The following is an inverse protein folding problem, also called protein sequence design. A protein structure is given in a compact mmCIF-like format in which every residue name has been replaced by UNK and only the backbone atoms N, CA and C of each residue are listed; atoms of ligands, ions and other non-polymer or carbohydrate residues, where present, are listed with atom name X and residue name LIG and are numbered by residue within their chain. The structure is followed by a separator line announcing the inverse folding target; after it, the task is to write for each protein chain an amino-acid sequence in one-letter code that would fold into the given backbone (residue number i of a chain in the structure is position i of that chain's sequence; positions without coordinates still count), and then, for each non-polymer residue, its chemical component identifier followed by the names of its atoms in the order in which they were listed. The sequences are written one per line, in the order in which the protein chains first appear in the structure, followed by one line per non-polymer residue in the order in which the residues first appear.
data_IF_121242802566
#
_entry.id   IF_121242802566
#
_cell.length_a   1.000
_cell.length_b   1.000
_cell.length_c   1.000
_cell.angle_alpha   90.00
_cell.angle_beta   90.00
_cell.angle_gamma   90.00
#
_symmetry.space_group_name_H-M   'P 1'
#
loop_
_entity.id
_entity.type
_entity.pdbx_description
1 polymer ?
#
# COMPACT_ATOMS: atom_id res chain seq x y z
N UNK A 1 -26.70 51.55 72.90
CA UNK A 1 -26.85 51.12 70.75
C UNK A 1 -25.59 51.68 70.75
N UNK A 2 -24.67 50.61 69.89
CA UNK A 2 -24.66 49.43 69.88
C UNK A 2 -23.91 48.06 70.01
N UNK A 3 -24.06 47.19 70.58
CA UNK A 3 -22.96 46.27 71.26
C UNK A 3 -23.14 45.52 70.09
N UNK A 4 -21.99 44.17 69.68
CA UNK A 4 -21.33 43.12 69.18
C UNK A 4 -20.76 43.07 67.91
N UNK A 5 -19.84 42.37 68.17
CA UNK A 5 -19.38 40.89 68.41
C UNK A 5 -17.63 40.90 68.09
N UNK A 6 -16.48 40.02 68.91
CA UNK A 6 -15.33 39.52 68.51
C UNK A 6 -16.05 38.07 68.29
N UNK A 7 -15.80 37.39 67.34
CA UNK A 7 -15.68 36.18 67.13
C UNK A 7 -14.49 35.20 66.53
N UNK A 8 -13.88 35.06 66.99
CA UNK A 8 -12.34 33.81 66.67
C UNK A 8 -13.28 32.38 65.97
N UNK A 9 -12.66 32.09 65.04
CA UNK A 9 -13.58 30.72 64.93
C UNK A 9 -12.06 29.87 63.61
N UNK A 10 -11.33 28.86 64.42
CA UNK A 10 -10.16 28.22 63.75
C UNK A 10 -10.51 27.65 62.71
N UNK A 11 -9.40 26.61 61.68
CA UNK A 11 -9.10 25.74 61.24
C UNK A 11 -9.81 25.49 59.91
N UNK A 12 -9.49 25.02 58.49
CA UNK A 12 -9.40 24.42 57.78
C UNK A 12 -8.50 24.40 56.31
N UNK A 13 -7.72 23.56 56.49
CA UNK A 13 -6.75 23.35 55.52
C UNK A 13 -7.82 22.22 54.93
N UNK A 14 -8.38 22.70 53.48
CA UNK A 14 -8.89 22.22 52.46
C UNK A 14 -7.76 21.82 51.95
N UNK A 15 -7.22 20.22 52.22
CA UNK A 15 -6.73 18.93 51.30
C UNK A 15 -7.79 18.80 50.21
N UNK A 16 -7.25 19.54 48.68
CA UNK A 16 -8.38 18.48 47.74
C UNK A 16 -7.07 17.30 47.32
N UNK A 17 -7.39 16.33 47.69
CA UNK A 17 -7.60 15.05 47.15
C UNK A 17 -8.38 15.13 45.64
N UNK A 18 -7.96 15.96 44.85
CA UNK A 18 -7.92 15.88 43.40
C UNK A 18 -7.45 14.34 42.58
N UNK A 19 -8.70 13.34 43.28
CA UNK A 19 -8.55 11.95 43.20
C UNK A 19 -8.23 12.07 41.52
N UNK A 20 -7.29 11.43 40.96
CA UNK A 20 -7.21 10.93 39.89
C UNK A 20 -8.35 10.27 38.65
N UNK A 21 -9.43 11.71 38.31
CA UNK A 21 -10.12 11.13 37.03
C UNK A 21 -9.13 11.08 35.76
N UNK A 22 -7.68 10.24 35.70
CA UNK A 22 -8.08 9.89 34.42
C UNK A 22 -9.15 9.35 33.62
N UNK A 23 -9.48 10.24 33.17
CA UNK A 23 -10.53 10.24 31.98
C UNK A 23 -9.57 9.28 30.94
N UNK A 24 -9.76 7.60 31.34
CA UNK A 24 -9.32 6.82 30.45
C UNK A 24 -9.74 7.51 29.06
N UNK A 25 -9.14 7.69 27.80
CA UNK A 25 -9.65 8.28 26.82
C UNK A 25 -9.90 6.91 26.01
N UNK A 26 -11.10 6.29 25.79
CA UNK A 26 -11.76 5.13 25.08
C UNK A 26 -10.55 4.83 24.20
N UNK A 27 -9.46 4.32 24.23
CA UNK A 27 -8.73 4.29 22.99
C UNK A 27 -9.49 3.35 21.30
N UNK A 28 -9.79 4.35 20.62
CA UNK A 28 -10.59 3.74 19.58
C UNK A 28 -9.77 3.15 18.01
N UNK A 29 -8.59 2.95 18.59
CA UNK A 29 -7.95 2.23 17.87
C UNK A 29 -7.80 0.94 17.70
N UNK A 30 -9.09 0.13 17.14
CA UNK A 30 -9.33 -1.52 17.29
C UNK A 30 -8.88 -2.16 16.41
N UNK A 31 -8.58 -2.87 16.25
CA UNK A 31 -7.84 -4.31 14.76
C UNK A 31 -8.93 -5.09 14.81
N UNK A 32 -9.90 -5.67 13.88
CA UNK A 32 -11.05 -6.20 13.46
C UNK A 32 -10.47 -7.69 12.47
N UNK A 33 -10.73 -8.96 13.05
CA UNK A 33 -10.38 -9.47 11.93
C UNK A 33 -11.40 -9.64 10.79
N UNK A 34 -10.85 -10.00 9.42
CA UNK A 34 -11.30 -10.10 8.04
C UNK A 34 -10.72 -11.68 7.90
N UNK A 35 -11.38 -12.36 7.78
CA UNK A 35 -10.66 -13.80 7.21
C UNK A 35 -9.29 -13.61 7.53
N UNK A 36 -8.66 -13.98 7.14
CA UNK A 36 -7.03 -14.35 7.14
C UNK A 36 -6.54 -12.69 7.15
N UNK A 37 -7.24 -11.51 6.84
CA UNK A 37 -6.40 -10.32 7.21
C UNK A 37 -7.01 -9.36 8.32
N UNK A 38 -6.45 -8.31 8.99
CA UNK A 38 -6.84 -7.38 10.13
C UNK A 38 -6.88 -6.20 9.32
N UNK A 39 -8.12 -5.97 9.99
CA UNK A 39 -8.90 -4.23 9.85
C UNK A 39 -8.22 -3.60 10.68
N UNK A 40 -6.96 -2.50 10.57
CA UNK A 40 -7.16 -1.28 11.16
C UNK A 40 -7.66 -0.33 11.43
N UNK A 41 -8.66 -0.06 12.50
CA UNK A 41 -9.91 1.48 12.75
C UNK A 41 -9.54 2.13 12.68
N UNK A 42 -10.00 3.06 12.20
CA UNK A 42 -9.54 4.79 11.99
C UNK A 42 -8.16 5.13 12.54
N UNK A 43 -7.13 4.07 12.24
CA UNK A 43 -5.60 4.95 12.82
C UNK A 43 -5.00 5.27 11.47
N UNK A 44 -3.70 5.67 12.17
CA UNK A 44 -2.93 6.71 10.50
C UNK A 44 -2.18 5.57 9.75
N UNK A 45 -1.76 5.21 8.07
CA UNK A 45 -1.02 4.59 7.72
C UNK A 45 -0.19 5.00 6.70
N UNK A 46 0.52 4.11 6.09
CA UNK A 46 1.47 4.32 4.94
C UNK A 46 0.33 3.57 3.76
N UNK A 47 -0.36 4.65 3.03
CA UNK A 47 -0.56 4.21 1.45
C UNK A 47 0.81 3.92 0.23
N UNK A 48 0.36 2.90 -0.34
CA UNK A 48 1.87 3.08 -1.42
C UNK A 48 1.28 2.27 -2.52
N UNK A 49 -0.05 1.80 -2.28
CA UNK A 49 -0.54 1.57 -3.78
C UNK A 49 -0.37 2.17 -5.48
N UNK A 50 -0.13 3.65 -5.58
CA UNK A 50 -0.02 4.05 -6.66
C UNK A 50 1.13 4.69 -6.20
N UNK A 51 2.70 4.45 -5.70
CA UNK A 51 3.42 4.98 -5.54
C UNK A 51 4.80 4.28 -6.64
N UNK A 52 5.59 4.68 -6.86
CA UNK A 52 6.60 4.16 -7.48
C UNK A 52 7.87 4.16 -6.68
N UNK A 53 8.79 3.00 -6.72
CA UNK A 53 9.89 2.64 -5.63
C UNK A 53 11.38 2.68 -6.64
N UNK A 54 12.47 3.04 -5.68
CA UNK A 54 13.86 2.70 -6.18
C UNK A 54 14.23 1.69 -5.33
N UNK A 55 14.76 0.95 -6.02
CA UNK A 55 16.04 -0.40 -5.02
C UNK A 55 16.82 0.15 -4.86
N UNK A 56 17.55 0.07 -3.44
CA UNK A 56 18.68 -0.34 -2.69
C UNK A 56 19.14 -1.59 -2.04
N UNK A 57 19.96 -2.31 -2.05
CA UNK A 57 20.08 -3.44 -1.35
C UNK A 57 18.82 -4.52 -1.61
N UNK A 58 18.26 -4.83 -2.45
CA UNK A 58 17.32 -6.02 -2.38
C UNK A 58 15.60 -5.24 -1.99
N UNK A 59 15.59 -4.22 -1.65
CA UNK A 59 14.55 -3.31 -0.83
C UNK A 59 14.37 -2.33 -1.50
N UNK A 60 13.25 -2.23 -2.04
CA UNK A 60 12.56 -1.24 -2.45
C UNK A 60 12.17 -0.24 -1.75
N UNK A 61 12.29 0.84 -1.93
CA UNK A 61 11.80 2.34 -0.71
C UNK A 61 11.00 3.18 -1.90
N UNK A 62 10.10 3.32 -1.03
CA UNK A 62 8.85 3.92 -1.57
C UNK A 62 8.45 4.52 -1.12
N UNK A 63 7.68 5.98 -1.73
CA UNK A 63 7.33 7.49 -0.90
C UNK A 63 5.81 7.11 -1.38
N UNK A 64 5.10 6.70 -0.68
CA UNK A 64 3.49 6.51 0.23
C UNK A 64 2.79 7.70 0.87
N UNK A 65 1.93 7.50 0.62
CA UNK A 65 0.61 8.62 1.27
C UNK A 65 0.59 8.47 3.13
N UNK A 66 0.95 9.41 3.50
CA UNK A 66 0.68 9.35 4.98
C UNK A 66 -1.21 9.70 5.40
N UNK A 67 -1.84 8.43 5.33
CA UNK A 67 -3.60 8.77 4.94
C UNK A 67 -4.35 8.47 7.07
N UNK A 68 -5.19 8.47 7.16
CA UNK A 68 -6.48 8.06 8.07
C UNK A 68 -7.39 7.44 8.20
N UNK A 69 -7.71 6.48 8.78
CA UNK A 69 -9.17 6.26 8.58
C UNK A 69 -9.02 4.09 8.48
N UNK A 70 -9.84 3.72 7.96
CA UNK A 70 -9.23 2.09 7.95
C UNK A 70 -8.75 1.99 7.30
N UNK A 71 -8.41 0.66 7.23
CA UNK A 71 -7.23 -0.18 6.07
C UNK A 71 -7.20 -1.59 6.69
N UNK A 72 -6.98 -2.20 6.01
CA UNK A 72 -6.53 -4.11 5.78
C UNK A 72 -5.29 -4.26 5.69
N UNK A 73 -4.54 -5.02 5.94
CA UNK A 73 -3.38 -5.51 5.93
C UNK A 73 -3.92 -6.96 6.17
N UNK A 74 -2.17 -7.91 5.59
CA UNK A 74 -1.94 -9.80 6.05
C UNK A 74 -1.15 -9.31 7.49
N UNK A 75 -1.97 -10.39 8.18
CA UNK A 75 -1.47 -10.23 9.47
C UNK A 75 0.15 -10.86 9.17
N UNK A 76 0.93 -10.40 9.84
CA UNK A 76 2.16 -10.86 10.31
C UNK A 76 2.94 -10.16 11.88
N UNK A 77 3.58 -11.44 12.13
CA UNK A 77 4.18 -11.33 13.38
C UNK A 77 5.90 -10.69 13.26
N UNK A 78 5.41 -9.65 14.32
CA UNK A 78 6.48 -9.18 14.72
C UNK A 78 7.20 -9.66 15.96
N UNK A 79 7.14 -9.71 17.00
CA UNK A 79 6.84 -10.52 17.99
C UNK A 79 6.01 -11.12 18.60
N UNK A 80 6.51 -11.75 20.00
CA UNK A 80 5.02 -12.39 20.70
C UNK A 80 4.37 -11.38 21.48
N UNK A 81 3.08 -12.01 20.37
CA UNK A 81 1.66 -11.35 19.85
C UNK A 81 1.94 -10.03 19.80
N UNK A 82 2.56 -9.44 19.10
CA UNK A 82 2.77 -8.53 18.22
C UNK A 82 2.29 -8.12 16.64
N UNK A 83 1.50 -7.68 16.05
CA UNK A 83 1.20 -7.92 14.90
C UNK A 83 1.20 -6.38 14.09
N UNK A 84 0.95 -6.04 12.62
CA UNK A 84 0.45 -5.13 12.47
C UNK A 84 -0.56 -4.24 13.31
N UNK A 85 -1.01 -3.99 13.67
CA UNK A 85 -1.87 -3.22 14.18
C UNK A 85 -0.69 -2.45 15.50
N UNK A 86 -0.61 -3.30 16.36
CA UNK A 86 0.74 -3.10 17.76
C UNK A 86 2.06 -1.78 17.24
N UNK A 87 2.42 -2.71 15.84
CA UNK A 87 3.53 -1.83 15.35
C UNK A 87 2.91 -0.30 14.94
N UNK A 88 1.74 -0.52 14.16
CA UNK A 88 1.58 1.11 13.37
C UNK A 88 0.84 1.87 15.01
N UNK A 89 0.03 1.09 15.71
CA UNK A 89 -0.12 1.63 16.77
C UNK A 89 0.83 2.73 17.89
N UNK A 90 2.06 2.02 18.37
CA UNK A 90 3.30 2.15 18.73
C UNK A 90 4.07 3.02 17.72
N UNK A 91 3.94 3.29 16.47
CA UNK A 91 4.57 3.98 15.49
C UNK A 91 4.28 5.27 15.61
N UNK A 92 2.66 5.72 15.86
CA UNK A 92 2.13 6.84 16.09
C UNK A 92 2.77 7.97 16.68
N UNK A 93 3.63 7.20 18.28
CA UNK A 93 4.66 8.01 18.79
C UNK A 93 6.13 8.61 18.45
N UNK A 94 6.21 7.33 17.53
CA UNK A 94 7.52 6.66 17.33
C UNK A 94 8.19 7.12 15.95
N UNK A 95 7.16 7.91 15.14
CA UNK A 95 7.46 8.19 14.14
C UNK A 95 8.01 7.33 12.37
N UNK A 96 7.10 6.07 12.78
CA UNK A 96 7.02 4.87 11.62
C UNK A 96 5.43 5.01 11.61
N UNK A 97 5.16 4.06 10.35
CA UNK A 97 4.17 3.64 9.81
C UNK A 97 4.09 2.13 9.34
N UNK A 98 2.94 1.46 9.15
CA UNK A 98 3.03 0.57 8.52
C UNK A 98 2.40 0.81 7.11
N UNK A 99 2.85 0.31 6.44
CA UNK A 99 2.07 0.38 4.84
C UNK A 99 0.87 -0.62 5.15
N UNK A 100 -0.38 -0.06 4.62
CA UNK A 100 -1.47 -0.87 4.59
C UNK A 100 -2.64 -0.66 3.55
N UNK A 101 -3.25 -1.77 2.60
CA UNK A 101 -3.90 -1.15 2.29
C UNK A 101 -5.11 -0.64 2.49
N UNK A 102 -5.77 0.34 1.59
CA UNK A 102 -6.75 1.01 1.32
C UNK A 102 -7.72 1.25 -0.41
N UNK A 103 -8.46 1.83 -0.48
CA UNK A 103 -8.96 1.93 -1.90
C UNK A 103 -8.21 3.25 -2.39
N UNK A 104 -7.31 3.42 -3.03
CA UNK A 104 -7.16 4.64 -3.35
C UNK A 104 -7.77 5.64 -4.19
N UNK A 105 -8.24 6.83 -3.66
CA UNK A 105 -8.75 7.63 -3.86
C UNK A 105 -8.63 8.42 -5.80
N UNK A 106 -7.05 8.09 -5.81
CA UNK A 106 -6.59 8.34 -7.24
C UNK A 106 -7.19 7.46 -8.37
N UNK A 107 -7.55 6.47 -7.63
CA UNK A 107 -7.79 5.32 -8.64
C UNK A 107 -9.76 5.39 -8.93
N UNK A 108 -10.37 5.77 -7.94
CA UNK A 108 -11.62 5.99 -8.31
C UNK A 108 -12.41 6.73 -9.33
N UNK A 109 -13.21 5.89 -10.05
CA UNK A 109 -14.05 6.59 -11.32
C UNK A 109 -14.92 6.85 -10.95
N UNK A 110 -15.12 8.49 -11.53
CA UNK A 110 -14.44 8.85 -12.59
C UNK A 110 -13.53 9.89 -12.07
N UNK A 111 -13.50 10.15 -11.06
CA UNK A 111 -13.07 11.61 -10.81
C UNK A 111 -11.29 11.26 -10.53
N UNK A 112 -10.81 10.23 -10.27
CA UNK A 112 -9.53 9.20 -10.21
C UNK A 112 -8.34 9.62 -11.68
N UNK A 113 -7.55 10.31 -11.40
CA UNK A 113 -6.28 10.37 -12.41
C UNK A 113 -5.05 8.91 -11.99
N UNK A 114 -5.51 8.18 -11.38
CA UNK A 114 -4.76 6.96 -11.61
C UNK A 114 -5.61 5.92 -11.75
N UNK A 115 -5.34 4.56 -12.29
CA UNK A 115 -5.83 3.27 -12.82
C UNK A 115 -5.31 1.97 -12.16
N UNK A 116 -6.30 0.82 -11.92
CA UNK A 116 -5.74 -0.25 -11.92
C UNK A 116 -4.55 -0.86 -12.89
N UNK A 117 -3.38 -1.21 -13.23
CA UNK A 117 -3.17 -1.75 -14.80
C UNK A 117 -2.91 -3.57 -14.45
N UNK A 118 -3.76 -4.23 -14.85
CA UNK A 118 -3.24 -5.65 -15.00
C UNK A 118 -2.08 -5.89 -15.96
N UNK A 119 -1.13 -6.52 -15.34
CA UNK A 119 0.06 -7.01 -15.89
C UNK A 119 -0.53 -8.47 -16.35
N UNK A 120 -0.55 -9.19 -17.34
CA UNK A 120 -1.29 -10.45 -17.71
C UNK A 120 -0.29 -11.34 -17.19
N UNK A 121 -0.76 -12.44 -16.84
CA UNK A 121 0.38 -14.00 -16.74
C UNK A 121 -0.12 -14.84 -17.31
N UNK A 122 0.39 -15.75 -17.49
CA UNK A 122 0.25 -16.99 -18.18
C UNK A 122 -1.38 -17.57 -19.27
N UNK A 123 -2.70 -17.71 -17.92
CA UNK A 123 -3.69 -17.62 -18.33
C UNK A 123 -4.22 -16.58 -18.98
N UNK A 124 -4.00 -15.20 -18.81
CA UNK A 124 -4.65 -14.10 -18.99
C UNK A 124 -4.30 -13.92 -20.23
N UNK A 125 -2.83 -13.66 -20.45
CA UNK A 125 -2.31 -13.08 -22.08
C UNK A 125 -2.58 -12.71 -22.92
N UNK A 126 -3.50 -13.80 -23.37
CA UNK A 126 -4.09 -14.17 -25.06
C UNK A 126 -5.63 -12.86 -24.79
N UNK A 127 -5.86 -12.40 -23.38
CA UNK A 127 -7.80 -12.22 -23.47
C UNK A 127 -7.56 -11.36 -24.62
N UNK A 128 -6.81 -10.22 -24.68
CA UNK A 128 -6.94 -8.80 -25.97
C UNK A 128 -5.99 -9.27 -27.12
N UNK A 129 -5.57 -10.19 -27.67
CA UNK A 129 -4.74 -10.74 -27.99
C UNK A 129 -3.59 -11.13 -27.96
N UNK A 130 -2.90 -10.66 -26.69
CA UNK A 130 -1.45 -10.69 -26.64
C UNK A 130 -0.81 -12.18 -26.93
N UNK A 131 0.49 -12.06 -26.81
CA UNK A 131 1.64 -12.92 -26.90
C UNK A 131 2.60 -13.48 -26.36
N UNK A 132 2.33 -12.68 -25.09
CA UNK A 132 3.11 -13.21 -23.82
C UNK A 132 2.66 -12.99 -22.66
N UNK A 133 3.36 -13.67 -21.30
CA UNK A 133 2.87 -12.81 -20.07
C UNK A 133 3.71 -11.74 -19.40
N UNK A 134 3.61 -11.29 -18.71
CA UNK A 134 3.97 -10.17 -18.12
C UNK A 134 5.11 -10.23 -17.26
N UNK A 135 6.45 -10.09 -17.04
CA UNK A 135 7.69 -10.63 -16.48
C UNK A 135 8.69 -10.39 -15.69
N UNK A 136 7.73 -8.31 -15.58
CA UNK A 136 8.39 -7.85 -14.17
C UNK A 136 8.38 -8.12 -12.83
N UNK A 137 9.28 -7.88 -11.78
CA UNK A 137 9.16 -6.97 -10.46
C UNK A 137 7.93 -6.13 -10.19
N UNK A 138 7.85 -6.15 -9.03
CA UNK A 138 7.31 -5.06 -8.23
C UNK A 138 7.29 -5.50 -6.77
N UNK A 139 6.94 -3.97 -5.85
CA UNK A 139 7.16 -4.08 -5.03
C UNK A 139 5.58 -4.33 -4.14
N UNK A 140 6.07 -5.51 -3.17
CA UNK A 140 4.86 -5.62 -2.31
C UNK A 140 5.19 -4.57 -1.33
N UNK A 141 4.38 -4.06 -0.81
CA UNK A 141 4.00 -2.75 0.39
C UNK A 141 3.26 -3.35 1.55
N UNK A 142 2.24 -3.95 1.08
CA UNK A 142 1.58 -4.51 2.25
C UNK A 142 2.22 -4.88 3.84
N UNK A 143 2.27 -4.22 4.73
CA UNK A 143 3.34 -4.98 6.06
C UNK A 143 4.31 -4.61 6.17
N UNK A 144 4.65 -2.90 4.71
CA UNK A 144 6.03 -2.91 5.00
C UNK A 144 6.48 -1.84 5.83
N UNK A 145 7.62 -1.54 6.49
CA UNK A 145 7.74 -0.59 7.50
C UNK A 145 7.90 0.65 7.00
N UNK A 146 7.11 1.78 7.69
CA UNK A 146 7.60 3.62 6.95
C UNK A 146 8.01 4.36 7.59
N UNK A 147 9.53 5.41 7.69
CA UNK A 147 9.73 6.33 8.43
C UNK A 147 9.40 7.63 7.46
N UNK A 148 8.49 8.20 8.35
CA UNK A 148 8.54 9.41 8.11
C UNK A 148 9.62 10.51 8.10
N UNK A 149 9.49 10.97 7.09
CA UNK A 149 10.58 12.30 6.62
C UNK A 149 10.05 14.02 7.66
N UNK A 150 10.85 13.61 8.58
CA UNK A 150 10.55 14.92 10.10
C UNK A 150 11.14 16.42 9.12
N UNK A 151 12.40 16.37 7.95
CA UNK A 151 12.70 17.66 7.79
C UNK A 151 12.72 17.95 6.72
N UNK A 152 11.93 17.56 5.99
CA UNK A 152 11.56 17.39 4.10
C UNK A 152 13.14 17.48 3.34
N UNK A 153 13.62 16.16 3.67
CA UNK A 153 15.33 15.86 3.26
C UNK A 153 14.82 15.04 2.40
N UNK A 154 15.89 14.89 1.13
CA UNK A 154 16.42 14.07 -0.24
C UNK A 154 16.72 12.76 0.44
N UNK A 155 15.60 11.74 0.17
CA UNK A 155 16.56 10.27 -0.07
C UNK A 155 17.33 9.77 -1.31
N UNK A 156 17.82 9.31 -0.92
CA UNK A 156 18.80 8.95 -2.47
C UNK A 156 17.70 7.94 -3.63
N UNK A 157 17.69 8.81 -4.42
CA UNK A 157 16.60 7.95 -5.76
C UNK A 157 15.56 8.50 -5.49
N UNK A 158 14.73 9.00 -4.50
CA UNK A 158 13.23 9.41 -4.34
C UNK A 158 13.63 11.51 -4.58
N UNK A 159 12.51 11.88 -5.36
CA UNK A 159 12.18 13.26 -5.02
C UNK A 159 12.64 13.74 -3.62
N UNK A 160 12.24 14.98 -3.61
CA UNK A 160 12.22 15.58 -2.20
C UNK A 160 11.53 15.56 -1.36
N UNK A 161 11.50 14.32 -0.71
CA UNK A 161 9.92 14.20 0.79
C UNK A 161 9.56 15.18 1.35
N UNK A 162 8.09 15.63 0.59
CA UNK A 162 7.31 16.85 1.08
C UNK A 162 7.24 16.25 2.63
N UNK A 163 6.60 17.54 3.34
CA UNK A 163 6.45 17.51 5.19
C UNK A 163 5.26 16.43 4.97
N UNK A 164 5.58 15.52 5.86
CA UNK A 164 4.44 14.04 5.70
C UNK A 164 4.76 13.17 4.63
N UNK A 165 5.52 13.17 3.68
CA UNK A 165 5.63 11.96 2.80
C UNK A 165 6.57 10.94 4.21
N UNK A 166 6.38 9.98 3.70
CA UNK A 166 6.78 8.49 4.26
C UNK A 166 7.74 7.53 3.28
N UNK A 167 8.42 7.18 3.38
CA UNK A 167 9.61 6.10 3.01
C UNK A 167 9.33 4.88 3.23
N UNK A 168 8.71 3.82 2.41
CA UNK A 168 8.43 2.47 2.97
C UNK A 168 9.29 1.58 2.41
N UNK A 169 9.88 1.04 3.51
CA UNK A 169 10.80 -0.44 3.11
C UNK A 169 9.95 -1.39 2.62
N UNK A 170 9.47 -2.18 1.42
CA UNK A 170 8.63 -2.79 0.23
C UNK A 170 9.69 -4.06 -0.02
N UNK A 171 9.38 -5.29 0.51
CA UNK A 171 9.90 -6.71 0.03
C UNK A 171 9.88 -6.57 -1.70
N UNK A 172 10.52 -7.08 -2.61
CA UNK A 172 10.63 -7.22 -4.04
C UNK A 172 9.62 -8.59 -3.80
N UNK A 173 8.88 -8.65 -4.56
CA UNK A 173 8.38 -9.34 -5.51
C UNK A 173 8.82 -9.72 -6.88
N UNK A 174 9.29 -11.61 -6.86
CA UNK A 174 10.06 -11.28 -8.64
C UNK A 174 8.59 -12.21 -9.39
N UNK A 175 8.33 -12.54 -10.45
CA UNK A 175 8.07 -13.14 -11.40
C UNK A 175 9.12 -14.44 -11.26
N UNK A 176 9.44 -14.38 -10.55
CA UNK A 176 10.58 -15.82 -10.33
C UNK A 176 9.82 -17.51 -10.25
N UNK A 177 8.78 -16.97 -9.11
CA UNK A 177 8.26 -17.77 -8.95
C UNK A 177 7.30 -18.08 -10.50
N UNK A 178 7.50 -18.87 -10.50
CA UNK A 178 6.61 -19.23 -11.88
C UNK A 178 5.40 -19.09 -12.22
N UNK A 179 5.04 -19.00 -13.99
CA UNK A 179 3.88 -17.96 -13.84
C UNK A 179 2.27 -19.03 -13.27
N UNK A 180 2.48 -20.14 -12.68
CA UNK A 180 1.60 -21.01 -11.70
C UNK A 180 1.87 -20.40 -10.42
N UNK A 181 2.32 -19.72 -9.86
CA UNK A 181 2.43 -19.28 -8.45
C UNK A 181 1.04 -18.01 -8.38
N UNK A 182 1.12 -17.10 -9.39
CA UNK A 182 0.42 -15.82 -10.10
C UNK A 182 0.14 -15.85 -11.55
N UNK A 183 -0.91 -16.76 -12.00
CA UNK A 183 -1.18 -16.89 -13.33
C UNK A 183 -2.24 -16.51 -13.84
N UNK A 184 -2.85 -15.26 -13.11
CA UNK A 184 -3.33 -14.36 -13.72
C UNK A 184 -2.50 -13.02 -13.84
N UNK A 185 -1.25 -12.88 -13.58
CA UNK A 185 -0.25 -11.85 -13.66
C UNK A 185 -0.68 -11.07 -12.43
N UNK A 186 -0.08 -9.94 -12.15
CA UNK A 186 0.34 -9.16 -11.31
C UNK A 186 -0.38 -7.39 -11.31
N UNK A 187 -0.70 -6.65 -10.46
CA UNK A 187 -1.31 -5.48 -10.61
C UNK A 187 -0.69 -4.47 -10.47
N UNK A 188 -0.74 -3.17 -11.08
CA UNK A 188 0.16 -2.11 -10.60
C UNK A 188 -0.48 -1.02 -10.90
N UNK A 189 0.05 0.33 -10.21
CA UNK A 189 -0.98 1.14 -10.49
C UNK A 189 -0.11 2.44 -11.57
N UNK A 190 -0.79 3.20 -11.98
CA UNK A 190 -0.35 3.60 -13.57
C UNK A 190 -1.21 4.97 -13.83
N UNK A 191 -0.70 5.90 -14.10
CA UNK A 191 -1.68 7.31 -14.65
C UNK A 191 -2.35 6.73 -15.43
N UNK A 192 -3.72 7.51 -15.37
CA UNK A 192 -5.46 7.66 -16.01
C UNK A 192 -5.63 8.88 -16.42
N UNK A 193 -5.96 9.20 -17.52
CA UNK A 193 -6.72 10.41 -17.94
C UNK A 193 -8.16 10.51 -18.44
N UNK A 194 -8.80 11.29 -17.61
CA UNK A 194 -10.43 10.91 -17.68
C UNK A 194 -10.74 11.29 -19.42
N UNK A 195 -9.77 11.76 -20.00
CA UNK A 195 -10.37 11.81 -21.30
C UNK A 195 -9.69 11.69 -22.40
N UNK A 196 -8.56 10.45 -22.12
CA UNK A 196 -7.67 9.61 -22.87
C UNK A 196 -7.65 8.20 -22.60
N UNK A 197 -7.89 8.32 -21.30
CA UNK A 197 -8.34 7.10 -20.93
C UNK A 197 -6.78 6.37 -20.07
N UNK A 198 -6.38 5.08 -20.53
CA UNK A 198 -4.98 4.47 -19.92
C UNK A 198 -4.46 5.26 -20.45
N UNK A 199 -2.75 5.28 -20.12
CA UNK A 199 -1.65 5.51 -20.60
C UNK A 199 -1.17 4.15 -20.65
N UNK A 200 -1.05 4.26 -22.13
CA UNK A 200 0.18 3.25 -22.74
C UNK A 200 1.59 2.80 -21.87
N UNK A 201 2.26 3.60 -21.76
CA UNK A 201 3.22 4.26 -20.69
C UNK A 201 3.07 2.98 -19.54
N UNK A 202 2.66 2.96 -18.93
CA UNK A 202 1.98 2.39 -17.71
C UNK A 202 2.41 0.98 -18.14
N UNK A 203 1.96 0.28 -18.52
CA UNK A 203 2.31 -1.30 -19.44
C UNK A 203 3.73 -1.49 -19.80
N UNK A 204 4.57 -0.70 -19.96
CA UNK A 204 6.00 -0.77 -19.80
C UNK A 204 6.61 -1.26 -18.89
N UNK A 205 5.58 -0.48 -17.18
CA UNK A 205 6.48 -1.25 -16.26
C UNK A 205 6.00 -2.59 -15.80
N UNK A 206 5.38 -3.56 -16.58
CA UNK A 206 5.04 -4.95 -16.46
C UNK A 206 6.22 -6.04 -16.94
N UNK A 207 7.14 -5.15 -17.65
CA UNK A 207 8.43 -6.02 -17.60
C UNK A 207 9.67 -5.25 -16.46
N UNK A 208 9.08 -4.48 -15.57
CA UNK A 208 10.28 -3.37 -14.95
C UNK A 208 11.03 -4.53 -13.71
N UNK A 209 12.12 -4.61 -13.93
CA UNK A 209 12.99 -5.27 -13.17
C UNK A 209 12.59 -6.90 -13.29
N UNK A 210 12.62 -7.20 -14.88
CA UNK A 210 12.15 -8.46 -15.37
C UNK A 210 13.91 -9.52 -15.20
N UNK A 211 13.62 -10.67 -14.52
CA UNK A 211 14.75 -11.58 -14.38
C UNK A 211 14.51 -12.52 -15.65
N UNK A 212 15.83 -13.07 -15.97
CA UNK A 212 15.85 -13.94 -17.11
C UNK A 212 15.87 -15.55 -16.10
N UNK A 213 15.27 -16.39 -16.79
CA UNK A 213 15.28 -17.90 -16.33
C UNK A 213 16.44 -18.57 -15.27
N UNK A 214 17.52 -18.25 -16.10
CA UNK A 214 18.92 -18.50 -14.95
C UNK A 214 19.09 -17.52 -13.46
N UNK A 215 18.71 -16.26 -13.81
CA UNK A 215 18.32 -15.82 -12.42
C UNK A 215 17.69 -16.00 -11.34
N UNK A 216 16.50 -16.34 -11.60
CA UNK A 216 15.35 -16.75 -11.25
C UNK A 216 15.45 -18.58 -10.60
N UNK A 217 16.56 -19.07 -11.16
CA UNK A 217 17.01 -20.50 -10.84
C UNK A 217 18.22 -20.41 -9.82
N UNK A 218 18.23 -18.87 -8.86
CA UNK A 218 19.42 -18.85 -8.16
C UNK A 218 18.27 -18.29 -6.41
N UNK A 219 19.14 -18.88 -4.80
CA UNK A 219 18.52 -18.96 -3.74
C UNK A 219 17.80 -17.75 -3.85
N UNK A 220 18.12 -16.40 -4.14
CA UNK A 220 17.70 -15.17 -4.10
C UNK A 220 17.53 -14.10 -5.37
N UNK A 221 16.40 -14.28 -6.24
CA UNK A 221 16.38 -13.82 -7.61
C UNK A 221 16.76 -12.27 -7.58
N UNK A 222 16.06 -11.78 -6.10
CA UNK A 222 15.80 -10.22 -5.87
C UNK A 222 16.96 -9.51 -5.62
N UNK A 223 18.39 -10.19 -5.62
CA UNK A 223 20.31 -9.55 -5.89
C UNK A 223 20.29 -9.43 -7.71
N UNK A 224 19.61 -9.82 -8.07
CA UNK A 224 19.71 -9.28 -9.67
C UNK A 224 19.15 -7.92 -10.18
N UNK A 225 18.16 -7.35 -9.24
CA UNK A 225 17.47 -6.48 -9.32
C UNK A 225 18.30 -4.64 -8.90
N UNK A 226 18.60 -4.44 -10.16
CA UNK A 226 19.55 -3.42 -10.04
C UNK A 226 19.61 -2.65 -8.90
N UNK A 227 20.73 -1.36 -8.66
CA UNK A 227 20.23 -0.52 -7.52
C UNK A 227 19.63 0.75 -8.43
N UNK A 228 19.05 1.28 -7.50
CA UNK A 228 18.29 2.31 -8.70
C UNK A 228 16.95 1.84 -9.50
N UNK A 229 17.01 1.10 -9.79
CA UNK A 229 15.90 0.36 -10.80
C UNK A 229 14.62 0.66 -10.13
N UNK A 230 13.83 1.43 -11.06
CA UNK A 230 12.15 2.00 -10.68
C UNK A 230 11.17 0.37 -10.76
N UNK A 231 11.10 0.07 -9.21
CA UNK A 231 9.81 -1.08 -9.26
C UNK A 231 8.66 -0.17 -8.69
N UNK A 232 7.47 -0.58 -9.69
CA UNK A 232 6.42 -0.56 -9.38
C UNK A 232 5.97 -0.77 -7.94
N UNK A 233 4.97 -0.28 -6.91
CA UNK A 233 3.98 -0.77 -6.01
C UNK A 233 2.87 -1.82 -6.58
N UNK A 234 3.24 -3.10 -6.30
CA UNK A 234 2.15 -3.82 -7.26
C UNK A 234 1.61 -5.13 -6.35
N UNK A 235 0.80 -6.05 -6.47
CA UNK A 235 0.24 -7.18 -5.87
C UNK A 235 -0.09 -8.18 -6.68
N UNK A 236 -0.31 -9.40 -6.62
CA UNK A 236 -1.27 -10.25 -7.37
C UNK A 236 -2.65 -9.84 -7.93
N UNK A 237 -2.57 -10.01 -9.30
CA UNK A 237 -3.74 -9.90 -9.70
C UNK A 237 -5.34 -10.06 -9.06
N UNK A 238 -6.50 -9.43 -9.16
CA UNK A 238 -7.33 -10.02 -7.68
C UNK A 238 -6.98 -9.22 -6.19
N UNK A 239 -6.06 -9.11 -5.71
CA UNK A 239 -5.59 -8.84 -4.40
C UNK A 239 -6.06 -7.59 -4.02
N UNK A 240 -5.94 -6.44 -5.00
CA UNK A 240 -6.57 -5.12 -4.72
C UNK A 240 -8.69 -5.10 -4.57
N UNK A 241 -8.91 -6.27 -5.26
CA UNK A 241 -10.21 -6.61 -5.47
C UNK A 241 -10.66 -7.36 -4.61
N UNK A 242 -9.96 -8.06 -3.92
CA UNK A 242 -10.70 -9.29 -2.49
C UNK A 242 -10.43 -7.34 -0.93
N UNK A 243 -8.97 -7.63 -1.21
CA UNK A 243 -8.73 -6.56 0.45
C UNK A 243 -9.64 -5.31 -0.14
N UNK A 244 -10.47 -4.81 -0.84
CA UNK A 244 -11.53 -3.93 -1.44
C UNK A 244 -12.61 -4.37 -0.88
N UNK A 245 -13.10 -5.30 -1.21
CA UNK A 245 -14.57 -5.94 -0.21
C UNK A 245 -14.13 -6.25 0.73
N UNK A 246 -13.17 -7.25 1.36
CA UNK A 246 -13.10 -6.74 3.07
C UNK A 246 -13.43 -5.83 3.51
N UNK A 247 -12.46 -4.97 3.36
CA UNK A 247 -12.55 -3.51 3.74
C UNK A 247 -13.70 -3.18 3.66
N UNK A 248 -14.68 -2.68 2.80
CA UNK A 248 -15.68 -1.65 2.94
C UNK A 248 -17.06 -2.50 2.49
N UNK A 249 -16.95 -4.25 3.49
CA UNK A 249 -18.06 -4.77 3.34
C UNK A 249 -18.73 -4.64 2.08
N UNK A 250 -18.30 -4.88 1.06
CA UNK A 250 -18.56 -5.39 -0.36
C UNK A 250 -18.97 -3.92 -1.18
N UNK A 251 -19.30 -2.69 -0.23
CA UNK A 251 -19.68 -1.54 -0.97
C UNK A 251 -18.09 -0.84 -1.64
N UNK A 252 -17.51 -1.40 -2.66
CA UNK A 252 -16.44 -1.00 -3.21
C UNK A 252 -17.04 0.00 -4.58
N UNK A 253 -16.23 1.21 -4.59
CA UNK A 253 -16.40 2.28 -5.10
C UNK A 253 -15.98 1.59 -6.55
N UNK A 254 -16.34 2.20 -7.77
CA UNK A 254 -15.83 1.65 -9.02
C UNK A 254 -14.61 2.62 -9.51
N UNK A 255 -13.96 1.52 -10.02
CA UNK A 255 -12.58 2.23 -10.24
C UNK A 255 -12.02 2.23 -11.32
N UNK A 256 -10.90 3.03 -11.63
CA UNK A 256 -10.22 3.23 -13.20
C UNK A 256 -9.53 1.85 -13.46
N UNK A 257 -9.37 1.33 -14.23
CA UNK A 257 -8.83 -0.08 -14.76
C UNK A 257 -8.44 -0.05 -15.39
N UNK A 258 -6.91 -0.57 -16.35
CA UNK A 258 -6.62 -1.21 -17.56
C UNK A 258 -5.97 -2.26 -17.87
N UNK A 259 -5.76 -2.76 -18.95
CA UNK A 259 -5.55 -3.76 -19.34
C UNK A 259 -3.87 -3.85 -20.16
N UNK A 260 -3.10 -4.28 -19.66
CA UNK A 260 -1.66 -4.31 -20.85
C UNK A 260 -1.93 -5.23 -21.19
N UNK A 261 -2.03 -5.82 -22.79
CA UNK A 261 -1.00 -6.63 -23.90
C UNK A 261 -0.10 -6.98 -24.53
N UNK A 262 0.56 -7.59 -24.73
CA UNK A 262 1.57 -7.36 -25.36
C UNK A 262 1.45 -8.01 -26.60
N UNK A 263 1.58 -7.22 -27.89
CA UNK A 263 1.26 -7.43 -28.80
C UNK A 263 2.65 -8.61 -30.00
N UNK A 264 3.76 -7.71 -29.70
CA UNK A 264 4.87 -8.44 -30.05
C UNK A 264 5.80 -8.62 -29.28
N UNK A 265 7.02 -9.89 -29.14
CA UNK A 265 8.12 -10.03 -28.37
C UNK A 265 9.13 -10.09 -28.49
N UNK A 266 10.08 -9.87 -28.17
CA UNK A 266 11.78 -9.89 -28.74
C UNK A 266 12.25 -11.65 -28.74
N UNK A 267 13.21 -11.46 -29.02
CA UNK A 267 14.06 -13.10 -28.62
C UNK A 267 14.19 -13.56 -27.16
N UNK A 268 14.88 -12.16 -26.26
CA UNK A 268 14.84 -12.58 -25.05
C UNK A 268 13.40 -12.58 -24.48
N UNK A 269 12.39 -12.87 -25.07
CA UNK A 269 11.18 -12.82 -24.24
C UNK A 269 10.07 -11.83 -23.63
N UNK A 270 11.14 -10.65 -23.79
CA UNK A 270 10.31 -9.53 -23.23
C UNK A 270 9.32 -8.51 -24.32
N UNK A 271 8.62 -8.62 -23.76
CA UNK A 271 7.49 -7.64 -24.60
C UNK A 271 8.11 -6.42 -25.42
N UNK A 272 8.16 -6.62 -27.10
CA UNK A 272 8.65 -5.39 -27.79
C UNK A 272 7.54 -4.39 -27.63
N UNK A 273 6.09 -4.68 -27.88
CA UNK A 273 5.36 -3.62 -28.15
C UNK A 273 4.25 -3.84 -27.57
N UNK A 274 4.05 -3.38 -26.58
CA UNK A 274 2.59 -2.83 -25.35
C UNK A 274 1.90 -2.65 -26.09
N UNK A 275 0.47 -3.14 -25.83
CA UNK A 275 -1.22 -2.11 -25.93
C UNK A 275 -1.65 -2.12 -24.53
N UNK A 276 -2.39 -1.17 -24.33
CA UNK A 276 -3.27 -1.14 -23.56
C UNK A 276 -4.70 -0.88 -23.74
N UNK A 277 -5.58 -1.50 -22.84
CA UNK A 277 -7.14 -1.43 -22.63
C UNK A 277 -7.65 -1.33 -22.10
N UNK A 278 -8.42 -0.11 -21.55
CA UNK A 278 -9.29 0.74 -21.08
C UNK A 278 -10.22 -0.20 -20.78
N UNK A 279 -10.52 -0.59 -18.99
CA UNK A 279 -11.48 -1.30 -18.66
C UNK A 279 -12.18 -0.97 -17.76
N UNK A 280 -12.19 0.67 -17.32
CA UNK A 280 -12.82 1.53 -16.93
C UNK A 280 -14.52 1.85 -17.29
N UNK A 281 -15.13 1.88 -16.71
CA UNK A 281 -14.89 1.64 -15.07
C UNK A 281 -15.41 0.15 -14.49
N UNK A 282 -14.16 -0.84 -13.70
CA UNK A 282 -14.20 -1.56 -13.21
C UNK A 282 -15.15 -1.70 -11.82
N UNK A 283 -16.49 -2.40 -12.14
CA UNK A 283 -17.26 -3.09 -11.05
C UNK A 283 -16.79 -4.00 -10.39
N UNK A 284 -16.17 -4.01 -8.97
CA UNK A 284 -15.64 -4.79 -8.25
C UNK A 284 -16.71 -5.66 -7.42
N UNK A 285 -16.67 -7.15 -8.08
CA UNK A 285 -17.67 -7.66 -7.30
C UNK A 285 -17.38 -9.05 -6.36
N UNK A 286 -17.75 -8.84 -5.09
CA UNK A 286 -17.45 -9.00 -4.22
C UNK A 286 -18.19 -10.70 -3.98
N UNK A 287 -18.24 -11.54 -4.73
CA UNK A 287 -18.55 -13.22 -4.65
C UNK A 287 -17.48 -13.47 -3.65
N UNK A 288 -17.90 -13.42 -2.10
CA UNK A 288 -17.62 -14.15 -0.75
C UNK A 288 -18.52 -15.24 -0.76
#
# INVERSE_FOLDING_TARGET
MSIKKIFFVFSGLMIMAVAGGAALAANPDKCEPAEEFLILENQQYALCANATCITLNQVAYCGCDLLKGNSISLPFDFSDGEDVCTVNQDGRGNGYRVSTYSVPKRSVFPEGDYALYTCPGELNKDKYGGVAAASGSYAQCDGGLCFMSVKGRNFPGLDKLGKKELVCSCPITTNCEGSDANPEGHQIGGTYDGVNGCDPNACLKCDAARLTNAQCETSNPANFIGVQENVPVGSAAGTPAILSCLLLDGDVPRLNSCFCSCDEVNEDGSCAEWSVHDESPLDVHCGL
#
